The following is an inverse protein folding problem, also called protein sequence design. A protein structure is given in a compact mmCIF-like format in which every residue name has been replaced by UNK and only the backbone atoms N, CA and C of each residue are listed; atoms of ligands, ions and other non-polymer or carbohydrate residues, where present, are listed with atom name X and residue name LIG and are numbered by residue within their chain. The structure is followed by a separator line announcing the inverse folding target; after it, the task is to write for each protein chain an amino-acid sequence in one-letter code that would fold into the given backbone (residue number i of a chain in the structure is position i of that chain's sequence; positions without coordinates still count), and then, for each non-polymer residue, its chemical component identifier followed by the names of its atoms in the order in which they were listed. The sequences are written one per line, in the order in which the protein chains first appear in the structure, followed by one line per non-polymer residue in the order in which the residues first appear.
data_IF_283933802896
#
_entry.id   IF_283933802896
#
_cell.length_a   1.000
_cell.length_b   1.000
_cell.length_c   1.000
_cell.angle_alpha   90.00
_cell.angle_beta   90.00
_cell.angle_gamma   90.00
#
_symmetry.space_group_name_H-M   'P 1'
#
loop_
_entity.id
_entity.type
_entity.pdbx_description
1 polymer ?
#
# COMPACT_ATOMS: atom_id res chain seq x y z
N UNK A 1 -9.95 3.33 -22.31
CA UNK A 1 -9.48 2.78 -21.15
C UNK A 1 -10.59 2.64 -19.86
N UNK A 2 -10.89 0.70 -19.32
CA UNK A 2 -11.57 1.16 -18.16
C UNK A 2 -10.86 1.92 -16.86
N UNK A 3 -12.17 1.90 -16.23
CA UNK A 3 -11.89 2.81 -14.56
C UNK A 3 -11.66 1.56 -13.88
N UNK A 4 -10.22 2.08 -13.55
CA UNK A 4 -9.91 0.80 -12.59
C UNK A 4 -10.64 0.69 -11.35
N UNK A 5 -11.25 1.49 -10.86
CA UNK A 5 -12.02 1.44 -9.66
C UNK A 5 -13.19 0.73 -9.70
N UNK A 6 -14.13 1.03 -11.37
CA UNK A 6 -15.37 0.38 -11.90
C UNK A 6 -14.73 -1.17 -11.72
N UNK A 7 -13.86 -1.32 -12.43
CA UNK A 7 -13.49 -3.01 -12.81
C UNK A 7 -12.93 -3.70 -11.62
N UNK A 8 -11.99 -3.39 -10.68
CA UNK A 8 -12.56 -3.86 -9.20
C UNK A 8 -13.28 -4.10 -8.35
N UNK A 9 -14.36 -3.19 -8.72
CA UNK A 9 -16.22 -3.37 -8.29
C UNK A 9 -17.12 -4.76 -8.91
N UNK A 10 -16.58 -4.30 -10.21
CA UNK A 10 -16.97 -5.40 -11.03
C UNK A 10 -16.95 -6.94 -10.57
N UNK A 11 -15.40 -6.37 -10.53
CA UNK A 11 -15.08 -8.07 -10.00
C UNK A 11 -15.06 -8.68 -8.66
N UNK A 12 -15.54 -7.56 -7.44
CA UNK A 12 -15.56 -8.40 -6.17
C UNK A 12 -17.51 -8.89 -6.49
N UNK A 13 -18.40 -7.76 -7.30
CA UNK A 13 -19.39 -8.46 -7.29
C UNK A 13 -19.29 -9.97 -7.81
N UNK A 14 -18.84 -9.92 -9.10
CA UNK A 14 -18.80 -11.30 -9.64
C UNK A 14 -18.55 -12.59 -8.77
N UNK A 15 -17.27 -12.44 -7.95
CA UNK A 15 -16.16 -13.05 -6.92
C UNK A 15 -17.54 -12.95 -5.73
N UNK A 16 -18.65 -12.10 -5.27
CA UNK A 16 -19.16 -12.34 -4.04
C UNK A 16 -20.73 -13.37 -4.73
N UNK A 17 -20.76 -13.39 -6.34
CA UNK A 17 -21.85 -14.34 -7.06
C UNK A 17 -21.66 -15.63 -7.17
N UNK A 18 -20.33 -15.89 -7.14
CA UNK A 18 -19.30 -17.48 -7.34
C UNK A 18 -19.43 -17.60 -5.70
N UNK A 19 -18.73 -16.96 -4.63
CA UNK A 19 -19.06 -17.44 -3.81
C UNK A 19 -20.49 -18.20 -3.24
N UNK A 20 -21.75 -17.64 -3.70
CA UNK A 20 -23.02 -18.24 -3.46
C UNK A 20 -23.02 -19.68 -4.43
N UNK A 21 -22.48 -19.94 -5.48
CA UNK A 21 -23.01 -20.83 -6.35
C UNK A 21 -21.67 -21.85 -5.97
N UNK A 22 -20.52 -21.51 -5.47
CA UNK A 22 -19.39 -22.53 -5.13
C UNK A 22 -18.59 -21.78 -3.91
N UNK A 23 -19.10 -22.07 -2.77
CA UNK A 23 -18.61 -21.76 -1.22
C UNK A 23 -17.21 -22.08 -1.20
N UNK A 24 -16.82 -22.87 -1.38
CA UNK A 24 -15.32 -23.09 -1.35
C UNK A 24 -14.41 -22.09 -2.33
N UNK A 25 -15.30 -21.31 -3.35
CA UNK A 25 -14.65 -19.80 -3.86
C UNK A 25 -14.04 -19.05 -3.10
N UNK A 26 -12.68 -18.74 -3.02
CA UNK A 26 -12.05 -17.95 -2.21
C UNK A 26 -11.73 -16.60 -3.52
N UNK A 27 -12.26 -16.13 -4.66
CA UNK A 27 -11.11 -15.38 -5.33
C UNK A 27 -12.31 -13.87 -5.16
N UNK A 28 -12.45 -14.17 -3.78
CA UNK A 28 -12.70 -12.50 -3.25
C UNK A 28 -11.96 -11.83 -2.67
N UNK A 29 -10.94 -12.43 -2.74
CA UNK A 29 -9.41 -12.25 -2.31
C UNK A 29 -8.49 -11.34 -3.25
N UNK A 30 -9.16 -11.40 -4.74
CA UNK A 30 -8.08 -11.25 -5.99
C UNK A 30 -8.73 -9.79 -5.83
N UNK A 31 -10.38 -9.16 -5.73
CA UNK A 31 -10.18 -7.97 -6.11
C UNK A 31 -9.77 -7.22 -4.94
N UNK A 32 -9.85 -7.63 -3.22
CA UNK A 32 -9.62 -7.00 -2.40
C UNK A 32 -8.04 -6.71 -2.31
N UNK A 33 -7.24 -7.36 -2.92
CA UNK A 33 -5.77 -7.22 -2.95
C UNK A 33 -5.51 -5.98 -4.29
N UNK A 34 -6.30 -6.13 -5.18
CA UNK A 34 -6.55 -5.28 -6.16
C UNK A 34 -6.61 -3.70 -5.80
N UNK A 35 -7.74 -3.45 -5.04
CA UNK A 35 -8.42 -2.49 -3.81
C UNK A 35 -6.95 -2.00 -2.98
N UNK A 36 -6.22 -2.77 -2.14
CA UNK A 36 -5.33 -2.81 -1.56
C UNK A 36 -4.21 -1.90 -2.64
N UNK A 37 -3.64 -2.98 -3.52
CA UNK A 37 -2.82 -2.57 -4.56
C UNK A 37 -3.05 -0.57 -5.18
N UNK A 38 -4.30 -0.30 -5.35
CA UNK A 38 -5.10 0.96 -5.90
C UNK A 38 -4.50 1.94 -4.76
N UNK A 39 -4.96 1.52 -3.26
CA UNK A 39 -4.57 2.34 -2.52
C UNK A 39 -3.18 2.95 -2.16
N UNK A 40 -2.42 1.96 -2.53
CA UNK A 40 -0.41 2.09 -1.99
C UNK A 40 -0.63 2.93 -3.37
N UNK A 41 -0.67 3.05 -4.53
CA UNK A 41 -0.38 3.92 -5.35
C UNK A 41 -1.59 5.08 -5.23
N UNK A 42 -2.34 5.50 -5.46
CA UNK A 42 -3.45 6.23 -4.66
C UNK A 42 -2.53 7.12 -3.89
N UNK A 43 -2.12 6.93 -2.12
CA UNK A 43 -1.51 7.45 -1.73
C UNK A 43 0.15 7.88 -2.03
N UNK A 44 0.78 7.53 -2.90
CA UNK A 44 1.91 7.61 -3.41
C UNK A 44 1.60 8.71 -4.51
N UNK A 45 0.49 9.02 -5.15
CA UNK A 45 0.51 10.24 -6.03
C UNK A 45 -0.35 11.59 -4.78
N UNK A 46 -0.56 10.71 -3.54
CA UNK A 46 -1.68 12.68 -3.04
C UNK A 46 -0.91 13.26 -2.49
N UNK A 47 0.67 13.34 -2.49
CA UNK A 47 1.60 13.85 -1.75
C UNK A 47 1.59 14.39 -0.08
N UNK A 48 0.98 13.38 0.44
CA UNK A 48 0.68 13.56 1.64
C UNK A 48 -0.98 14.09 2.03
N UNK A 49 -1.82 14.87 0.91
CA UNK A 49 -3.13 15.26 1.17
C UNK A 49 -3.78 13.77 1.89
N UNK A 50 -5.02 14.24 2.93
CA UNK A 50 -6.14 13.13 3.00
C UNK A 50 -6.87 12.63 1.92
N UNK A 51 -6.34 11.62 1.51
CA UNK A 51 -7.27 10.81 -0.06
C UNK A 51 -8.89 10.81 1.14
N UNK A 52 -10.23 10.72 0.44
CA UNK A 52 -11.03 9.92 0.50
C UNK A 52 -11.61 8.38 0.41
N UNK A 53 -12.05 8.09 0.54
CA UNK A 53 -12.48 6.23 0.01
C UNK A 53 -12.97 6.99 -1.12
N UNK A 54 -12.80 6.10 -2.40
CA UNK A 54 -13.91 6.32 -3.84
C UNK A 54 -15.24 5.93 -3.61
N UNK A 55 -15.99 6.72 -4.58
CA UNK A 55 -17.34 6.32 -4.06
C UNK A 55 -17.43 4.92 -4.87
N UNK A 56 -16.42 4.10 -5.67
CA UNK A 56 -16.96 2.82 -6.13
C UNK A 56 -16.36 1.79 -5.32
N UNK A 57 -15.81 2.03 -3.64
CA UNK A 57 -15.55 1.10 -2.94
C UNK A 57 -16.60 1.61 -1.38
N UNK A 58 -17.09 3.03 -1.13
CA UNK A 58 -17.74 3.60 -0.43
C UNK A 58 -19.17 2.39 0.10
N UNK A 59 -19.87 2.23 -0.56
CA UNK A 59 -20.62 1.03 0.38
C UNK A 59 -20.54 -0.32 0.41
N UNK A 60 -18.38 -1.09 0.01
CA UNK A 60 -18.71 -2.32 -0.45
C UNK A 60 -17.37 -2.25 1.03
N UNK A 61 -17.65 -2.64 2.45
CA UNK A 61 -16.87 -2.52 3.43
C UNK A 61 -15.46 -3.30 2.64
N UNK A 62 -15.55 -4.35 2.55
CA UNK A 62 -14.37 -5.59 2.22
C UNK A 62 -13.70 -4.33 1.22
N UNK A 63 -13.81 -3.58 0.03
CA UNK A 63 -13.05 -3.39 -0.65
C UNK A 63 -12.67 -1.22 -0.11
N UNK A 64 -13.86 -0.92 0.77
CA UNK A 64 -13.12 -0.04 1.23
C UNK A 64 -12.23 0.01 2.39
N UNK A 65 -12.38 -1.06 3.10
CA UNK A 65 -11.13 -1.27 4.55
C UNK A 65 -9.36 -1.74 3.36
N UNK A 66 -9.93 -2.94 2.57
CA UNK A 66 -8.64 -2.62 1.82
C UNK A 66 -7.81 -2.11 1.25
N UNK A 67 -8.65 -0.84 0.36
CA UNK A 67 -8.03 0.14 -0.23
C UNK A 67 -7.41 0.87 0.88
N UNK A 68 -8.23 1.15 2.03
CA UNK A 68 -8.10 2.16 2.93
C UNK A 68 -6.30 1.63 3.85
N UNK A 69 -6.53 0.06 3.67
CA UNK A 69 -4.97 -0.63 4.25
C UNK A 69 -4.02 0.57 3.39
N UNK A 70 -4.00 -0.10 2.12
CA UNK A 70 -3.38 0.01 0.86
C UNK A 70 -3.14 1.85 1.64
N UNK A 71 -3.42 2.70 1.42
CA UNK A 71 -3.19 4.12 1.51
C UNK A 71 -2.27 3.92 3.10
N UNK A 72 -2.84 3.68 3.91
CA UNK A 72 -2.31 3.60 5.48
C UNK A 72 -1.22 3.01 5.37
N UNK A 73 -0.40 1.75 4.83
CA UNK A 73 0.90 1.13 4.40
C UNK A 73 1.41 2.14 3.68
N UNK A 74 1.59 2.74 2.87
CA UNK A 74 2.06 3.51 2.05
C UNK A 74 2.43 4.93 3.17
N UNK A 75 1.98 5.17 4.03
CA UNK A 75 2.24 6.38 5.20
C UNK A 75 2.78 6.08 5.94
N UNK A 76 2.59 4.61 6.15
CA UNK A 76 3.65 4.02 7.21
C UNK A 76 5.24 3.76 6.68
N UNK A 77 5.12 3.28 5.36
CA UNK A 77 6.41 3.31 5.10
C UNK A 77 6.88 4.38 4.77
N UNK A 78 6.01 5.56 3.86
CA UNK A 78 6.94 6.63 3.78
C UNK A 78 7.56 7.47 5.05
N UNK A 79 6.84 7.27 6.61
CA UNK A 79 7.30 7.80 7.62
C UNK A 79 8.14 7.37 8.15
N UNK A 80 8.57 5.91 8.03
CA UNK A 80 10.08 5.05 8.15
C UNK A 80 10.91 5.57 7.25
N UNK A 81 10.87 5.93 6.16
CA UNK A 81 11.90 6.50 5.09
C UNK A 81 12.35 7.97 5.71
N UNK A 82 11.50 8.44 6.14
CA UNK A 82 11.19 9.85 6.60
C UNK A 82 11.63 9.95 7.85
N UNK A 83 12.03 8.90 8.60
CA UNK A 83 12.68 8.80 9.94
C UNK A 83 13.65 7.86 9.95
N UNK A 84 14.29 7.49 8.88
CA UNK A 84 15.48 6.79 9.20
C UNK A 84 16.55 7.35 9.59
N UNK A 85 16.71 7.94 10.63
CA UNK A 85 17.93 8.27 11.54
C UNK A 85 19.17 7.75 11.36
N UNK A 86 19.45 7.00 10.41
CA UNK A 86 20.96 6.52 9.68
C UNK A 86 20.69 7.19 8.58
N UNK A 87 19.91 7.24 7.87
CA UNK A 87 20.32 8.57 6.73
C UNK A 87 21.12 9.40 6.71
N UNK A 88 22.76 9.31 5.97
CA UNK A 88 23.72 9.82 6.21
C UNK A 88 24.87 9.31 7.27
N UNK A 89 24.62 8.42 8.30
CA UNK A 89 25.33 7.80 9.37
C UNK A 89 26.00 6.85 8.83
N UNK A 90 27.27 6.37 8.67
CA UNK A 90 27.94 5.00 8.31
C UNK A 90 27.58 4.30 8.96
N UNK A 91 27.21 3.06 8.57
CA UNK A 91 26.95 1.54 8.95
C UNK A 91 27.48 1.15 9.63
N UNK A 92 29.18 1.36 9.87
CA UNK A 92 29.98 1.12 10.59
C UNK A 92 29.85 1.33 12.05
N UNK A 93 29.91 2.55 12.44
CA UNK A 93 30.47 3.36 13.58
C UNK A 93 29.13 4.47 13.79
N UNK A 94 27.91 4.33 13.29
CA UNK A 94 26.28 5.18 13.08
C UNK A 94 27.09 6.78 13.26
N UNK A 95 27.60 7.20 12.94
CA UNK A 95 28.40 8.49 13.00
C UNK A 95 28.41 9.11 11.12
N UNK A 96 27.71 10.90 11.42
CA UNK A 96 27.91 11.52 10.15
C UNK A 96 28.66 11.37 9.30
N UNK A 97 28.70 10.30 8.39
CA UNK A 97 29.88 10.30 7.50
C UNK A 97 29.69 9.16 6.54
N UNK A 98 30.11 8.84 5.30
CA UNK A 98 29.84 7.66 4.10
C UNK A 98 30.92 6.55 5.15
N UNK A 99 30.39 5.20 4.54
CA UNK A 99 31.12 4.06 5.18
C UNK A 99 32.84 4.26 4.64
N UNK A 100 32.90 4.60 3.26
CA UNK A 100 34.40 5.06 2.87
C UNK A 100 35.71 6.08 3.26
N UNK A 101 34.74 6.60 4.43
CA UNK A 101 35.57 7.72 5.24
C UNK A 101 35.51 7.19 6.41
N UNK A 102 35.33 6.02 6.83
CA UNK A 102 35.19 5.49 8.52
C UNK A 102 36.57 5.45 8.60
N UNK A 103 36.75 6.03 10.10
CA UNK A 103 38.38 6.04 10.61
C UNK A 103 38.57 4.16 11.26
N UNK A 104 37.70 3.68 11.61
CA UNK A 104 37.39 2.19 11.82
C UNK A 104 38.02 1.33 10.41
N UNK A 105 37.85 1.84 9.32
CA UNK A 105 37.79 1.06 8.02
C UNK A 105 39.17 0.72 7.84
N UNK A 106 40.25 1.02 8.14
CA UNK A 106 42.14 1.19 7.98
C UNK A 106 42.76 0.51 9.17
N UNK A 107 41.83 -0.68 9.55
CA UNK A 107 42.74 -2.17 10.49
C UNK A 107 42.21 -3.18 9.72
#
# INVERSE_FOLDING_TARGET
MSNAYLDIRVAFALAKITSIVFPEDDSFIVPMTAAFELGLRDAADARGGKLQVPIFFANEPNLAESWISGTETHKADAAHEADDEMSGMCSFCFKGHEIWQCPHLEH
#
